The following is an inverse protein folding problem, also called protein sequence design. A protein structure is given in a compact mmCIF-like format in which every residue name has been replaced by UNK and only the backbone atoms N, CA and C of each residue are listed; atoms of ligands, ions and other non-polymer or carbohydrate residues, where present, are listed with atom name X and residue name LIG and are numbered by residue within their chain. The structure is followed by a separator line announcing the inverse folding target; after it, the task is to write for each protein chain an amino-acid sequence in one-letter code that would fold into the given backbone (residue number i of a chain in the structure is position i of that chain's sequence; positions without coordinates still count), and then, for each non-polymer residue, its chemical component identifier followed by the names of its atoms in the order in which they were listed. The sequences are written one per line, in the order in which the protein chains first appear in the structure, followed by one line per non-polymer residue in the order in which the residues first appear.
data_IF_332866324198
#
_entry.id   IF_332866324198
#
_cell.length_a   1.000
_cell.length_b   1.000
_cell.length_c   1.000
_cell.angle_alpha   90.00
_cell.angle_beta   90.00
_cell.angle_gamma   90.00
#
_symmetry.space_group_name_H-M   'P 1'
#
loop_
_entity.id
_entity.type
_entity.pdbx_description
1 polymer ?
#
# COMPACT_ATOMS: atom_id res chain seq x y z
N UNK A 1 11.34 -30.42 -10.77
CA UNK A 1 10.56 -29.78 -9.72
C UNK A 1 10.18 -28.05 -10.19
N UNK A 2 9.27 -28.06 -11.24
CA UNK A 2 9.74 -26.24 -11.60
C UNK A 2 9.01 -25.31 -10.56
N UNK A 3 10.03 -24.36 -10.50
CA UNK A 3 9.61 -23.58 -9.71
C UNK A 3 8.99 -22.51 -10.51
N UNK A 4 7.83 -22.02 -10.52
CA UNK A 4 7.08 -20.80 -11.34
C UNK A 4 8.26 -19.48 -10.56
N UNK A 5 9.02 -19.21 -11.20
CA UNK A 5 9.29 -17.89 -11.08
C UNK A 5 7.92 -16.96 -11.41
N UNK A 6 7.48 -16.53 -10.66
CA UNK A 6 6.27 -14.84 -10.94
C UNK A 6 7.22 -14.03 -11.90
N UNK A 7 6.92 -13.91 -13.33
CA UNK A 7 7.39 -12.95 -14.15
C UNK A 7 6.52 -12.28 -13.83
N UNK A 8 7.04 -10.84 -13.21
CA UNK A 8 6.31 -9.28 -13.06
C UNK A 8 5.69 -9.07 -14.64
N UNK A 9 4.50 -8.63 -14.52
CA UNK A 9 4.08 -8.10 -15.48
C UNK A 9 4.20 -7.31 -16.57
N UNK A 10 5.13 -7.35 -17.64
CA UNK A 10 5.59 -6.68 -18.54
C UNK A 10 4.76 -5.21 -19.04
N UNK A 11 3.85 -4.30 -18.47
CA UNK A 11 3.16 -3.68 -18.47
C UNK A 11 3.72 -1.86 -18.79
N UNK A 12 4.92 -2.01 -19.01
CA UNK A 12 5.93 -0.91 -18.82
C UNK A 12 5.03 0.98 -19.34
N UNK A 13 3.51 0.94 -18.54
CA UNK A 13 3.57 2.46 -19.05
C UNK A 13 3.64 3.09 -17.40
N UNK A 14 4.14 4.35 -17.79
CA UNK A 14 4.61 5.25 -16.85
C UNK A 14 3.85 6.23 -17.47
N UNK A 15 3.15 7.46 -16.20
CA UNK A 15 2.50 8.96 -16.18
C UNK A 15 3.31 9.71 -14.76
N UNK A 16 3.08 10.87 -15.17
CA UNK A 16 3.93 11.69 -14.24
C UNK A 16 2.46 12.89 -14.31
N UNK A 17 2.27 13.38 -12.42
CA UNK A 17 1.42 13.96 -12.02
C UNK A 17 2.00 15.07 -11.31
N UNK A 18 1.83 16.50 -11.48
CA UNK A 18 1.93 17.52 -10.61
C UNK A 18 1.06 17.54 -9.10
N UNK A 19 1.58 17.33 -8.08
CA UNK A 19 0.44 17.06 -6.67
C UNK A 19 1.22 18.44 -6.21
N UNK A 20 0.32 19.75 -6.28
CA UNK A 20 0.92 21.06 -5.24
C UNK A 20 0.79 20.99 -3.95
N UNK A 21 0.05 20.21 -3.50
CA UNK A 21 -0.74 20.49 -2.17
C UNK A 21 -1.36 19.54 -1.44
N UNK A 22 -1.57 19.19 0.11
CA UNK A 22 -2.00 17.94 0.39
C UNK A 22 -3.42 17.32 -0.39
N UNK A 23 -3.92 18.32 -0.77
CA UNK A 23 -5.54 18.10 -0.79
C UNK A 23 -5.29 17.02 -2.61
N UNK A 24 -4.29 17.53 -3.10
CA UNK A 24 -3.83 16.73 -4.66
C UNK A 24 -3.66 15.98 -4.46
N UNK A 25 -2.64 15.29 -3.35
CA UNK A 25 -2.53 14.06 -2.95
C UNK A 25 -3.67 13.16 -2.30
N UNK A 26 -4.32 13.23 -1.68
CA UNK A 26 -6.11 13.26 -1.37
C UNK A 26 -6.75 12.85 -2.16
N UNK A 27 -6.54 13.49 -3.71
CA UNK A 27 -7.60 13.43 -4.92
C UNK A 27 -7.06 12.79 -5.64
N UNK A 28 -5.84 11.97 -5.41
CA UNK A 28 -4.62 10.81 -6.51
C UNK A 28 -5.09 10.12 -5.54
N UNK A 29 -4.73 9.74 -4.68
CA UNK A 29 -5.57 8.42 -4.03
C UNK A 29 -6.42 7.92 -4.24
N UNK A 30 -7.80 8.95 -4.10
CA UNK A 30 -8.98 8.79 -4.38
C UNK A 30 -9.60 8.21 -5.84
N UNK A 31 -8.62 8.77 -6.84
CA UNK A 31 -8.79 8.51 -8.12
C UNK A 31 -8.71 7.08 -8.54
N UNK A 32 -7.28 6.46 -7.87
CA UNK A 32 -6.87 5.14 -7.67
C UNK A 32 -8.11 4.37 -7.40
N UNK A 33 -8.94 4.63 -6.36
CA UNK A 33 -9.99 3.44 -5.12
C UNK A 33 -10.51 3.01 -5.65
N UNK A 34 -11.57 3.12 -7.35
CA UNK A 34 -12.16 2.82 -8.06
C UNK A 34 -11.18 1.23 -9.08
N UNK A 35 -10.07 1.26 -9.21
CA UNK A 35 -9.28 0.44 -9.95
C UNK A 35 -8.83 -0.81 -8.96
N UNK A 36 -9.30 -0.86 -7.47
CA UNK A 36 -8.69 -1.54 -6.44
C UNK A 36 -9.55 -2.72 -6.67
N UNK A 37 -8.95 -4.25 -6.50
CA UNK A 37 -9.14 -5.38 -6.43
C UNK A 37 -8.67 -5.91 -6.09
N UNK A 38 -9.11 -7.34 -5.47
CA UNK A 38 -8.32 -8.32 -4.78
C UNK A 38 -7.12 -8.90 -5.12
N UNK A 39 -6.30 -8.70 -3.80
CA UNK A 39 -4.88 -9.53 -4.85
C UNK A 39 -3.63 -8.85 -5.69
N UNK A 40 -3.98 -7.32 -5.15
CA UNK A 40 -3.88 -6.19 -6.18
C UNK A 40 -2.34 -5.38 -4.57
N UNK A 41 -1.60 -5.41 -4.94
CA UNK A 41 0.09 -5.31 -4.17
C UNK A 41 0.61 -3.34 -4.70
N UNK A 42 0.59 -2.51 -4.68
CA UNK A 42 0.83 -0.94 -4.67
C UNK A 42 1.95 -0.87 -3.66
N UNK A 43 2.78 -0.68 -4.27
CA UNK A 43 4.11 -0.09 -3.34
C UNK A 43 4.46 1.52 -3.85
N UNK A 44 4.46 2.51 -2.42
CA UNK A 44 4.41 3.43 -2.39
C UNK A 44 5.80 3.84 -1.97
N UNK A 45 6.85 4.68 -2.72
CA UNK A 45 8.26 5.14 -2.60
C UNK A 45 8.04 6.58 -2.61
N UNK A 46 9.31 6.94 -2.28
CA UNK A 46 9.71 8.32 -1.76
C UNK A 46 10.08 8.56 -0.70
N UNK A 47 10.88 9.83 -0.27
CA UNK A 47 11.07 10.55 0.84
C UNK A 47 10.14 10.24 2.25
N UNK A 48 11.23 10.98 3.47
CA UNK A 48 10.11 11.20 4.44
C UNK A 48 9.40 12.30 4.22
N UNK A 49 8.00 12.42 4.49
CA UNK A 49 6.97 13.43 4.16
C UNK A 49 6.56 13.66 2.71
N UNK A 50 7.03 12.76 1.68
CA UNK A 50 6.78 12.86 0.39
C UNK A 50 5.02 12.54 0.09
N UNK A 51 4.37 12.39 1.11
CA UNK A 51 2.80 12.16 1.14
C UNK A 51 2.11 11.08 1.22
N UNK A 52 2.91 9.72 1.01
CA UNK A 52 2.57 8.54 0.73
C UNK A 52 1.46 8.05 1.68
N UNK A 53 1.42 7.90 3.42
CA UNK A 53 0.53 8.29 4.09
C UNK A 53 -0.89 8.97 3.56
N UNK A 54 -0.27 10.20 2.99
CA UNK A 54 -1.84 11.13 2.65
C UNK A 54 -2.14 10.44 1.37
N UNK A 55 -1.45 9.98 0.60
CA UNK A 55 -2.22 8.95 -0.49
C UNK A 55 -3.51 7.91 -0.32
N UNK A 56 -2.30 6.97 1.24
CA UNK A 56 -3.47 5.82 1.31
C UNK A 56 -4.25 6.41 2.35
N UNK A 57 -4.66 7.55 2.70
CA UNK A 57 -6.02 8.16 3.21
C UNK A 57 -6.85 8.77 2.54
N UNK A 58 -6.30 9.19 0.94
CA UNK A 58 -6.93 9.43 0.00
C UNK A 58 -7.98 8.44 -0.38
N UNK A 59 -7.27 6.98 -0.79
CA UNK A 59 -7.36 6.07 -1.32
C UNK A 59 -8.75 5.44 0.15
N UNK A 60 -8.81 5.24 1.23
CA UNK A 60 -9.38 4.71 1.98
C UNK A 60 -10.53 5.50 2.47
N UNK A 61 -10.45 7.22 2.33
CA UNK A 61 -11.49 7.73 2.09
C UNK A 61 -12.41 7.81 0.95
N UNK A 62 -12.36 7.41 -0.24
CA UNK A 62 -12.59 7.11 -1.14
C UNK A 62 -13.45 5.75 -1.78
N UNK A 63 -13.23 4.61 -0.49
CA UNK A 63 -13.58 3.74 -0.16
C UNK A 63 -15.00 3.27 0.70
N UNK A 64 -14.66 4.83 1.53
CA UNK A 64 -15.75 4.88 2.52
C UNK A 64 -15.30 5.12 4.32
N UNK A 65 -13.73 4.60 4.29
CA UNK A 65 -13.42 4.50 5.76
C UNK A 65 -12.91 6.23 5.97
N UNK A 66 -14.07 6.62 7.05
CA UNK A 66 -14.23 8.06 7.80
C UNK A 66 -13.24 8.36 8.99
N UNK A 67 -12.71 7.59 9.23
CA UNK A 67 -11.20 7.52 10.34
C UNK A 67 -10.40 8.54 10.39
N UNK A 68 -9.53 8.71 10.95
CA UNK A 68 -8.33 9.00 11.49
C UNK A 68 -7.34 7.97 10.37
N UNK A 69 -6.99 8.03 9.40
CA UNK A 69 -5.36 7.71 8.96
C UNK A 69 -4.11 8.06 9.40
N UNK A 70 -3.24 7.03 10.12
CA UNK A 70 -2.11 7.32 10.61
C UNK A 70 -1.30 6.21 9.82
N UNK A 71 0.13 6.76 9.84
CA UNK A 71 0.90 5.71 9.49
C UNK A 71 1.37 4.80 10.25
N UNK A 72 1.16 2.97 10.13
CA UNK A 72 1.74 2.30 10.88
C UNK A 72 2.78 1.89 11.12
N UNK A 73 3.84 3.05 11.66
CA UNK A 73 5.19 2.89 11.27
C UNK A 73 5.93 1.78 12.18
N UNK A 74 5.00 2.10 13.86
CA UNK A 74 5.28 1.19 15.18
C UNK A 74 4.55 -0.54 15.20
N UNK A 75 3.21 -0.49 14.57
CA UNK A 75 2.83 -1.56 14.21
C UNK A 75 2.94 -2.46 13.02
N UNK A 76 3.60 -1.90 12.38
CA UNK A 76 3.89 -2.56 10.89
C UNK A 76 2.58 -2.49 9.90
N UNK A 77 1.46 -3.36 10.42
CA UNK A 77 0.61 -3.01 9.48
C UNK A 77 -1.02 -2.71 10.43
N UNK A 78 -1.65 -1.90 9.22
CA UNK A 78 -2.91 -1.25 9.40
C UNK A 78 -4.17 -2.25 8.95
N UNK A 79 -4.60 -3.26 9.22
CA UNK A 79 -6.21 -3.90 8.81
C UNK A 79 -7.04 -3.02 8.35
N UNK A 80 -8.17 -2.68 7.48
CA UNK A 80 -9.50 -2.53 6.70
C UNK A 80 -10.20 -3.17 6.46
N UNK A 81 -11.51 -2.71 6.64
CA UNK A 81 -12.59 -3.47 6.16
C UNK A 81 -13.18 -2.26 5.29
N UNK A 82 -13.28 -2.11 3.68
CA UNK A 82 -13.57 -0.76 3.28
C UNK A 82 -14.29 -1.32 1.84
N UNK A 83 -15.42 -0.64 1.55
CA UNK A 83 -16.02 -1.28 0.05
C UNK A 83 -15.95 -2.66 -0.26
N UNK A 84 -16.44 -3.90 0.87
CA UNK A 84 -16.27 -5.18 0.23
C UNK A 84 -14.70 -5.74 0.09
N UNK A 85 -13.95 -4.62 0.69
CA UNK A 85 -12.15 -5.67 0.15
C UNK A 85 -11.45 -5.37 2.01
N UNK A 86 -10.43 -6.05 1.81
CA UNK A 86 -9.76 -6.42 2.58
C UNK A 86 -8.54 -5.38 2.66
N UNK A 87 -8.26 -4.30 3.05
CA UNK A 87 -6.95 -3.58 2.63
C UNK A 87 -6.08 -3.08 3.96
N UNK A 88 -4.91 -3.81 3.63
CA UNK A 88 -3.97 -3.57 4.24
C UNK A 88 -2.89 -2.32 4.39
N UNK A 89 -2.69 -1.76 5.24
CA UNK A 89 -1.76 -0.36 4.87
C UNK A 89 -0.45 -0.83 5.58
N UNK A 90 0.37 -1.11 4.88
CA UNK A 90 2.41 -1.59 5.60
C UNK A 90 2.75 -0.31 5.56
N UNK A 91 3.72 -0.15 6.51
CA UNK A 91 4.72 0.60 6.62
C UNK A 91 6.19 0.52 7.46
N UNK A 92 6.90 0.28 6.40
CA UNK A 92 8.69 -0.41 6.50
C UNK A 92 9.65 0.25 7.00
N UNK A 93 9.15 1.69 7.33
CA UNK A 93 10.30 2.54 7.61
C UNK A 93 11.43 2.30 8.38
N UNK A 94 10.26 1.74 9.01
CA UNK A 94 11.51 1.66 11.06
C UNK A 94 11.81 -0.12 11.08
N UNK A 95 11.06 -0.79 9.88
CA UNK A 95 11.81 -2.32 9.43
C UNK A 95 12.65 -2.86 9.32
N UNK A 96 13.75 -3.73 10.62
CA UNK A 96 14.69 -4.17 10.54
C UNK A 96 15.33 -4.98 10.00
N UNK A 97 14.89 -6.10 9.76
CA UNK A 97 15.42 -6.96 9.13
C UNK A 97 14.38 -8.02 8.20
N UNK A 98 14.38 -8.73 6.99
CA UNK A 98 13.78 -9.26 6.16
C UNK A 98 13.22 -10.52 6.94
N UNK A 99 13.63 -10.93 7.87
CA UNK A 99 13.81 -11.95 8.89
C UNK A 99 12.64 -12.29 9.42
N UNK A 100 12.26 -10.64 10.60
CA UNK A 100 10.92 -10.45 11.07
C UNK A 100 9.82 -10.79 10.05
N UNK A 101 10.15 -10.48 8.74
CA UNK A 101 8.67 -10.43 7.92
C UNK A 101 7.96 -11.73 7.84
N UNK A 102 8.45 -13.00 7.44
CA UNK A 102 8.72 -14.21 7.86
C UNK A 102 8.18 -14.68 9.00
N UNK A 103 9.11 -14.14 9.92
CA UNK A 103 8.62 -14.36 11.41
C UNK A 103 7.14 -13.47 11.61
N UNK A 104 7.10 -12.82 11.37
CA UNK A 104 5.63 -12.06 11.89
C UNK A 104 4.51 -12.39 11.23
N UNK A 105 4.77 -13.72 10.22
CA UNK A 105 4.02 -13.76 8.88
C UNK A 105 3.19 -13.28 8.28
N UNK A 106 3.73 -11.50 8.07
CA UNK A 106 3.20 -10.65 6.60
C UNK A 106 3.08 -11.15 5.75
N UNK A 107 3.82 -12.25 5.09
CA UNK A 107 3.96 -12.77 3.75
C UNK A 107 2.62 -13.33 3.56
N UNK A 108 1.45 -13.68 4.38
CA UNK A 108 0.28 -14.31 4.23
C UNK A 108 -0.44 -13.14 3.56
N UNK A 109 -0.28 -12.32 4.30
CA UNK A 109 -0.88 -10.78 3.80
C UNK A 109 -1.29 -10.74 1.75
N UNK A 110 0.17 -10.59 1.85
CA UNK A 110 0.62 -10.85 0.04
C UNK A 110 -0.16 -12.02 -0.46
N UNK A 111 -0.24 -13.18 -0.01
CA UNK A 111 -0.74 -14.12 -0.66
C UNK A 111 -1.80 -14.36 -0.62
N UNK A 112 -2.35 -13.70 -0.08
CA UNK A 112 -4.11 -13.57 0.24
C UNK A 112 -4.66 -12.59 -0.70
N UNK A 113 -5.83 -12.65 -0.89
CA UNK A 113 -6.95 -11.76 -1.85
C UNK A 113 -7.53 -10.02 -1.08
N UNK A 114 -6.48 -9.52 -0.14
CA UNK A 114 -6.46 -8.57 -0.03
C UNK A 114 -5.75 -7.51 -1.02
N UNK A 115 -6.14 -6.44 -0.86
CA UNK A 115 -5.64 -5.02 -1.57
C UNK A 115 -4.30 -4.99 -0.15
N UNK A 116 -3.32 -4.48 -1.08
CA UNK A 116 -2.02 -4.27 -0.13
C UNK A 116 -1.25 -2.70 -0.78
N UNK A 117 -1.70 -1.90 0.17
CA UNK A 117 -0.63 -0.51 -0.01
C UNK A 117 0.45 -0.59 1.16
N UNK A 118 1.76 -0.50 0.47
CA UNK A 118 3.14 -0.80 1.08
C UNK A 118 4.05 0.88 1.16
N UNK A 119 4.23 1.30 1.94
CA UNK A 119 5.07 2.51 2.37
C UNK A 119 6.39 1.59 2.66
N UNK A 120 7.58 2.34 1.78
CA UNK A 120 9.11 1.92 2.10
C UNK A 120 9.10 0.47 1.40
N UNK A 121 8.58 -0.15 0.55
CA UNK A 121 8.60 -1.60 0.13
C UNK A 121 10.12 -2.05 -0.06
N UNK A 122 11.36 -1.30 -0.32
CA UNK A 122 12.43 -1.07 -0.09
C UNK A 122 13.03 -1.73 1.31
N UNK A 123 12.38 -1.63 2.00
CA UNK A 123 13.05 -1.80 3.43
C UNK A 123 12.38 -3.46 4.17
N UNK A 124 11.42 -3.55 3.17
CA UNK A 124 10.73 -5.03 3.44
C UNK A 124 11.83 -6.28 3.24
#
# INVERSE_FOLDING_TARGET
MNERVHAADDTGWAFTVQLRRERDTVAAGAALAPSLHAGLVIHLTGDLGAGKTTFVRGVLRALGHAEKVKSPTYTLIEPYTVSRLHLYHFDFYRFKSPEEFLDAGLDEYFAGNGVCLVEWPDKA
#
